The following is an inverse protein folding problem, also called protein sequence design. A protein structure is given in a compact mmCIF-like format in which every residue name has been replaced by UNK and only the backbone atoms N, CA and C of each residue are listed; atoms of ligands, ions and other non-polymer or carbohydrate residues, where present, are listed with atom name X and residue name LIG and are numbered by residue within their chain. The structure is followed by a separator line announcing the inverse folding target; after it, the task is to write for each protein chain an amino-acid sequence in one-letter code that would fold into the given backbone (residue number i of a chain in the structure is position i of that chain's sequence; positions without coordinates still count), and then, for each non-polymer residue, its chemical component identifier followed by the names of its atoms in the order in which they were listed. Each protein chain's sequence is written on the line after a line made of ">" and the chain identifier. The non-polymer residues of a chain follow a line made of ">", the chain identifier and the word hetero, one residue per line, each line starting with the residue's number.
data_IF_337631762704
#
_entry.id   IF_337631762704
#
_cell.length_a   1.000
_cell.length_b   1.000
_cell.length_c   1.000
_cell.angle_alpha   90.00
_cell.angle_beta   90.00
_cell.angle_gamma   90.00
#
_symmetry.space_group_name_H-M   'P 1'
#
loop_
_entity.id
_entity.type
_entity.pdbx_description
1 polymer ?
#
# COMPACT_ATOMS: atom_id res chain seq x y z
N UNK A 1 15.66 14.88 -25.78
CA UNK A 1 14.92 15.21 -24.46
C UNK A 1 13.70 15.84 -24.09
N UNK A 2 12.66 14.68 -23.71
CA UNK A 2 10.79 14.76 -23.79
C UNK A 2 11.17 15.38 -22.76
N UNK A 3 10.52 16.69 -22.20
CA UNK A 3 9.93 17.42 -21.24
C UNK A 3 9.30 16.25 -20.72
N UNK A 4 9.27 15.40 -19.28
CA UNK A 4 7.87 14.80 -18.79
C UNK A 4 6.91 15.88 -17.98
N UNK A 5 6.12 15.46 -18.81
CA UNK A 5 4.80 16.32 -18.50
C UNK A 5 4.70 16.30 -16.97
N UNK A 6 4.68 17.48 -16.37
CA UNK A 6 4.73 17.11 -14.59
C UNK A 6 2.93 17.34 -14.77
N UNK A 7 2.57 16.16 -14.73
CA UNK A 7 1.53 15.78 -14.06
C UNK A 7 0.91 16.23 -12.78
N UNK A 8 0.15 16.63 -12.16
CA UNK A 8 -0.34 17.18 -10.97
C UNK A 8 -0.83 15.28 -10.32
N UNK A 9 -0.30 14.65 -9.11
CA UNK A 9 -1.18 13.24 -8.82
C UNK A 9 -2.31 14.09 -8.30
N UNK A 10 -3.52 13.15 -9.41
CA UNK A 10 -4.76 13.01 -8.70
C UNK A 10 -5.21 12.23 -7.42
N UNK A 11 -5.64 12.69 -6.83
CA UNK A 11 -5.93 12.25 -5.14
C UNK A 11 -7.54 11.96 -5.19
N UNK A 12 -8.13 11.11 -4.72
CA UNK A 12 -9.79 10.55 -4.45
C UNK A 12 -9.88 11.01 -2.69
N UNK A 13 -10.43 11.62 -2.50
CA UNK A 13 -10.37 12.12 -1.02
C UNK A 13 -12.24 11.79 -0.33
N UNK A 14 -12.35 10.52 0.63
CA UNK A 14 -13.60 9.91 0.55
C UNK A 14 -13.58 10.10 2.18
N UNK A 15 -14.45 11.25 2.88
CA UNK A 15 -14.61 11.78 3.93
C UNK A 15 -15.83 12.14 4.13
N UNK A 16 -16.55 12.00 5.20
CA UNK A 16 -18.16 12.37 5.21
C UNK A 16 -18.33 13.59 5.65
N UNK A 17 -17.60 13.90 6.83
CA UNK A 17 -17.21 15.51 7.73
C UNK A 17 -17.15 16.27 6.60
N UNK A 18 -18.14 17.24 6.74
CA UNK A 18 -18.21 18.36 5.55
C UNK A 18 -16.93 19.57 5.98
N UNK A 19 -16.36 19.42 6.81
CA UNK A 19 -15.82 20.46 7.34
C UNK A 19 -14.31 19.72 7.62
N UNK A 20 -14.12 18.72 7.98
CA UNK A 20 -12.30 17.99 7.40
C UNK A 20 -12.69 17.86 5.77
N UNK A 21 -13.41 17.15 5.01
CA UNK A 21 -13.65 17.22 3.75
C UNK A 21 -13.36 17.83 2.83
N UNK A 22 -14.06 19.08 3.13
CA UNK A 22 -13.30 20.71 2.46
C UNK A 22 -11.89 21.46 3.02
N UNK A 23 -11.43 21.12 3.77
CA UNK A 23 -10.46 21.43 4.77
C UNK A 23 -9.43 20.21 4.02
N UNK A 24 -9.58 19.19 3.77
CA UNK A 24 -8.41 18.08 3.24
C UNK A 24 -8.55 18.84 1.21
N UNK A 25 -9.78 19.05 0.83
CA UNK A 25 -9.91 19.40 -0.34
C UNK A 25 -8.69 20.79 -0.85
N UNK A 26 -9.49 21.81 0.30
CA UNK A 26 -8.15 22.92 0.08
C UNK A 26 -6.85 22.96 0.21
N UNK A 27 -6.30 22.08 0.88
CA UNK A 27 -5.38 22.18 1.27
C UNK A 27 -4.63 21.47 0.18
N UNK A 28 -4.66 20.29 0.16
CA UNK A 28 -3.98 19.36 -1.37
C UNK A 28 -3.99 20.01 -2.29
N UNK A 29 -5.05 20.77 -2.92
CA UNK A 29 -5.16 21.80 -4.04
C UNK A 29 -3.84 22.74 -3.93
N UNK A 30 -4.11 23.14 -2.68
CA UNK A 30 -3.14 24.58 -2.38
C UNK A 30 -1.40 24.05 -2.49
N UNK A 31 -1.56 22.46 -2.40
CA UNK A 31 -0.30 21.58 -2.47
C UNK A 31 0.07 21.09 -3.79
N UNK A 32 -0.68 21.50 -4.63
CA UNK A 32 -0.64 21.16 -6.23
C UNK A 32 -0.96 19.90 -6.38
N UNK A 33 -1.69 19.11 -5.56
CA UNK A 33 -2.98 17.67 -6.02
C UNK A 33 -3.73 18.21 -6.97
N UNK A 34 -4.60 17.45 -7.52
CA UNK A 34 -5.73 17.14 -8.67
C UNK A 34 -6.69 16.62 -6.92
N UNK A 35 -7.45 17.10 -6.87
CA UNK A 35 -8.47 16.25 -5.79
C UNK A 35 -9.83 16.29 -6.14
N UNK A 36 -10.68 15.04 -6.02
CA UNK A 36 -11.95 14.34 -5.89
C UNK A 36 -12.50 14.37 -4.79
N UNK A 37 -13.39 14.55 -4.02
CA UNK A 37 -13.69 14.86 -2.87
C UNK A 37 -15.23 13.85 -2.83
N UNK A 38 -15.40 12.74 -2.51
CA UNK A 38 -16.71 12.09 -2.18
C UNK A 38 -16.94 11.78 -0.83
N UNK A 39 -18.50 11.99 -0.63
CA UNK A 39 -18.98 12.16 1.20
C UNK A 39 -19.30 10.72 1.25
N UNK A 40 -19.13 9.57 0.46
CA UNK A 40 -19.65 8.27 1.17
C UNK A 40 -18.75 7.26 -0.06
N UNK A 41 -18.65 5.70 0.84
CA UNK A 41 -17.77 4.45 0.12
C UNK A 41 -18.50 4.45 -1.13
N UNK A 42 -19.25 4.77 -1.33
CA UNK A 42 -20.26 4.53 -2.90
C UNK A 42 -19.97 5.46 -3.68
N UNK A 43 -19.78 6.43 -3.65
CA UNK A 43 -19.66 7.25 -4.78
C UNK A 43 -18.08 7.00 -4.80
N UNK A 44 -17.14 7.04 -3.72
CA UNK A 44 -15.56 7.13 -3.90
C UNK A 44 -15.44 6.02 -4.99
N UNK A 45 -16.25 4.44 -4.57
CA UNK A 45 -16.12 3.50 -5.62
C UNK A 45 -16.44 3.96 -7.17
N UNK A 46 -17.75 4.47 -7.07
CA UNK A 46 -17.76 4.89 -8.42
C UNK A 46 -16.94 5.74 -9.01
N UNK A 47 -16.08 6.91 -8.11
CA UNK A 47 -15.32 7.88 -8.93
C UNK A 47 -14.13 6.51 -9.35
N UNK A 48 -13.76 5.86 -8.33
CA UNK A 48 -12.54 5.19 -8.63
C UNK A 48 -12.28 4.13 -10.14
N UNK A 49 -14.19 3.70 -10.09
CA UNK A 49 -14.14 3.64 -11.24
C UNK A 49 -14.22 4.05 -12.75
N UNK A 50 -14.61 5.05 -12.38
CA UNK A 50 -14.76 6.28 -13.79
C UNK A 50 -13.41 6.46 -14.62
N UNK A 51 -12.40 6.99 -13.47
CA UNK A 51 -10.82 7.09 -13.71
C UNK A 51 -9.93 6.77 -12.55
N UNK A 52 -8.42 7.10 -12.56
CA UNK A 52 -7.36 6.86 -12.36
C UNK A 52 -7.33 7.90 -11.60
N UNK A 53 -7.03 7.62 -9.89
CA UNK A 53 -6.16 7.92 -9.16
C UNK A 53 -4.99 7.64 -8.74
N UNK A 54 -3.64 8.26 -7.78
CA UNK A 54 -2.65 8.00 -8.36
C UNK A 54 -2.70 7.86 -6.15
N UNK A 55 -3.22 7.93 -5.41
CA UNK A 55 -3.74 7.82 -4.43
C UNK A 55 -5.50 8.26 -3.82
N UNK A 56 -5.79 7.06 -2.52
CA UNK A 56 -6.89 7.12 -2.31
C UNK A 56 -7.00 7.13 -0.90
N UNK A 57 -7.64 8.65 -0.04
CA UNK A 57 -7.51 8.79 1.13
C UNK A 57 -8.68 8.51 1.66
N UNK A 58 -9.02 7.18 2.51
CA UNK A 58 -10.43 6.85 2.91
C UNK A 58 -10.87 7.00 4.65
N UNK A 59 -11.82 7.77 4.78
CA UNK A 59 -12.06 7.52 6.24
C UNK A 59 -13.24 5.87 6.29
N UNK A 60 -12.57 5.15 7.61
CA UNK A 60 -13.04 4.03 7.90
C UNK A 60 -14.67 4.56 7.83
N UNK A 61 -15.14 5.59 8.96
CA UNK A 61 -16.45 5.23 9.19
C UNK A 61 -16.90 6.42 8.73
N UNK A 62 -17.37 5.73 7.68
CA UNK A 62 -18.18 6.52 6.17
C UNK A 62 -19.96 6.00 6.87
N UNK A 63 -21.11 6.64 6.28
CA UNK A 63 -22.21 6.67 6.17
C UNK A 63 -22.95 5.32 4.86
N UNK A 64 -23.22 4.40 5.58
CA UNK A 64 -24.27 3.33 4.64
C UNK A 64 -23.10 2.00 4.36
N UNK A 65 -21.81 2.69 4.09
CA UNK A 65 -20.91 1.40 3.67
C UNK A 65 -19.64 1.83 4.68
N UNK A 66 -18.95 1.24 5.32
CA UNK A 66 -17.82 1.44 6.05
C UNK A 66 -16.73 1.72 4.73
N UNK A 67 -15.39 2.21 5.14
CA UNK A 67 -14.38 2.62 4.58
C UNK A 67 -13.71 0.85 4.55
N UNK A 68 -13.66 0.10 5.42
CA UNK A 68 -13.29 -1.09 5.02
C UNK A 68 -14.13 -2.00 4.13
N UNK A 69 -15.03 -1.63 4.16
CA UNK A 69 -15.88 -2.50 2.89
C UNK A 69 -15.49 -1.73 1.62
N UNK A 70 -15.51 -0.72 1.33
CA UNK A 70 -14.83 -0.19 0.57
C UNK A 70 -13.85 -0.29 -0.09
N UNK A 71 -12.76 -0.47 0.75
CA UNK A 71 -10.87 -0.75 0.45
C UNK A 71 -11.53 -2.32 -0.05
N UNK A 72 -12.35 -3.37 0.50
CA UNK A 72 -12.35 -4.51 -0.20
C UNK A 72 -12.88 -3.84 -1.98
N UNK A 73 -14.25 -3.89 -1.68
CA UNK A 73 -14.51 -3.89 -3.16
C UNK A 73 -13.59 -3.15 -4.27
N UNK A 74 -12.53 -2.47 -3.52
CA UNK A 74 -11.27 -1.30 -4.41
C UNK A 74 -10.45 -2.43 -5.01
N UNK A 75 -10.02 -3.01 -3.77
CA UNK A 75 -8.94 -3.99 -4.29
C UNK A 75 -9.28 -5.37 -5.23
N UNK A 76 -10.50 -5.59 -5.37
CA UNK A 76 -10.77 -6.50 -6.06
C UNK A 76 -10.61 -6.12 -7.62
N UNK A 77 -10.41 -4.57 -8.11
CA UNK A 77 -10.26 -4.11 -9.39
C UNK A 77 -9.39 -3.16 -9.71
N UNK A 78 -8.56 -2.38 -8.23
CA UNK A 78 -7.36 -2.09 -8.56
C UNK A 78 -6.58 -2.01 -7.23
N UNK A 79 -4.99 -1.38 -7.23
CA UNK A 79 -3.79 -1.87 -6.86
C UNK A 79 -3.98 0.09 -6.62
N UNK A 80 -4.64 0.75 -6.68
CA UNK A 80 -4.29 1.96 -6.19
C UNK A 80 -4.02 2.19 -4.52
N UNK A 81 -3.10 3.06 -4.17
CA UNK A 81 -2.59 2.91 -2.85
C UNK A 81 -3.69 3.62 -1.93
N UNK A 82 -3.74 3.15 -0.84
CA UNK A 82 -4.91 3.76 0.45
C UNK A 82 -4.20 3.67 1.35
N UNK A 83 -4.54 5.14 1.72
CA UNK A 83 -4.41 6.01 3.41
C UNK A 83 -5.54 5.52 3.92
N UNK A 84 -5.90 5.23 5.03
CA UNK A 84 -7.46 4.89 5.81
C UNK A 84 -6.86 6.19 6.45
N UNK A 85 -7.90 6.78 6.82
CA UNK A 85 -8.17 7.72 8.09
C UNK A 85 -8.62 7.41 9.47
N UNK A 86 -8.45 7.12 10.20
CA UNK A 86 -9.47 6.53 11.38
C UNK A 86 -9.18 7.56 12.72
N UNK A 87 -10.49 7.63 13.35
CA UNK A 87 -10.31 7.80 14.99
C UNK A 87 -9.27 7.51 15.84
N UNK A 88 -8.93 8.31 16.68
CA UNK A 88 -7.91 8.09 17.75
C UNK A 88 -8.40 6.62 18.64
N UNK A 89 -7.89 5.42 18.70
CA UNK A 89 -7.80 4.02 19.44
C UNK A 89 -8.54 3.11 18.99
N UNK A 90 -8.63 2.82 17.85
CA UNK A 90 -8.93 1.50 17.15
C UNK A 90 -7.99 1.16 16.17
N UNK A 91 -7.39 0.26 17.78
CA UNK A 91 -6.07 -0.67 16.89
C UNK A 91 -6.79 -1.90 16.11
N UNK A 92 -7.71 -2.49 16.77
CA UNK A 92 -8.60 -3.11 16.15
C UNK A 92 -8.87 -2.90 14.83
N UNK A 93 -9.27 -1.55 14.16
CA UNK A 93 -9.90 -0.93 12.64
C UNK A 93 -8.42 -0.70 11.87
N UNK A 94 -7.44 -0.72 12.91
CA UNK A 94 -5.91 -0.35 11.98
C UNK A 94 -5.33 -1.95 11.57
N UNK A 95 -5.46 -2.83 12.32
CA UNK A 95 -5.38 -3.73 11.98
C UNK A 95 -5.74 -4.50 10.78
N UNK A 96 -7.65 -4.88 10.99
CA UNK A 96 -8.30 -5.03 9.95
C UNK A 96 -8.67 -4.02 8.66
N UNK A 97 -7.91 -2.92 8.19
CA UNK A 97 -7.50 -1.98 7.30
C UNK A 97 -6.77 -2.55 6.67
N UNK A 98 -5.49 -2.96 7.42
CA UNK A 98 -3.76 -3.98 6.44
C UNK A 98 -4.30 -4.88 6.15
N UNK A 99 -4.89 -5.53 7.58
CA UNK A 99 -5.54 -6.96 6.71
C UNK A 99 -6.48 -6.95 5.29
N UNK A 100 -7.06 -5.84 5.23
CA UNK A 100 -7.97 -6.06 3.66
C UNK A 100 -7.00 -4.64 2.39
N UNK A 101 -5.66 -4.45 2.98
CA UNK A 101 -5.22 -4.34 1.82
C UNK A 101 -5.02 -2.63 1.76
N UNK A 102 -4.79 -1.91 2.62
CA UNK A 102 -4.91 -0.67 2.95
C UNK A 102 -2.69 -0.55 3.13
N UNK A 103 -2.16 0.70 2.50
CA UNK A 103 -1.30 0.79 2.47
C UNK A 103 -0.28 1.77 3.32
N UNK A 104 -1.10 2.59 4.15
CA UNK A 104 -0.58 3.14 5.26
C UNK A 104 -2.21 3.74 5.67
N UNK A 105 -1.93 3.96 7.23
CA UNK A 105 -2.48 4.57 8.45
C UNK A 105 -2.90 6.04 8.80
N UNK A 106 -3.11 6.90 8.90
CA UNK A 106 -3.29 7.91 9.64
C UNK A 106 -4.35 8.11 10.77
N UNK A 107 -3.92 8.31 11.92
CA UNK A 107 -4.53 8.08 13.10
C UNK A 107 -5.28 10.01 13.29
N UNK A 108 -6.79 10.04 13.30
CA UNK A 108 -7.43 11.43 13.31
C UNK A 108 -6.85 11.53 14.66
N UNK A 109 -7.32 13.13 15.52
CA UNK A 109 -6.67 14.18 14.17
C UNK A 109 -5.36 13.73 13.90
N UNK A 110 -5.14 14.36 12.73
CA UNK A 110 -3.44 14.25 12.05
C UNK A 110 -3.37 15.74 11.39
N UNK A 111 -1.85 16.24 11.55
CA UNK A 111 -1.68 17.45 10.58
C UNK A 111 -1.45 17.58 9.27
N UNK A 112 -1.85 18.55 8.30
CA UNK A 112 -1.80 18.28 7.14
C UNK A 112 0.04 18.30 6.30
N UNK A 113 0.79 18.61 7.58
CA UNK A 113 2.26 18.32 7.06
C UNK A 113 2.20 16.79 7.06
N UNK A 114 1.69 15.93 8.24
CA UNK A 114 1.48 14.61 7.98
C UNK A 114 1.30 13.89 6.88
N UNK A 115 -0.10 14.15 6.92
CA UNK A 115 -0.79 13.56 5.68
C UNK A 115 0.06 13.77 4.33
N UNK A 116 0.27 15.28 4.01
CA UNK A 116 1.34 15.46 2.61
C UNK A 116 2.77 14.57 2.59
N UNK A 117 3.24 14.56 3.65
CA UNK A 117 4.56 13.41 3.95
C UNK A 117 4.22 12.56 3.48
N UNK A 118 3.32 11.35 4.19
CA UNK A 118 2.41 10.42 3.75
C UNK A 118 1.75 10.18 1.86
N UNK A 119 1.19 11.10 1.29
CA UNK A 119 0.82 11.12 0.43
C UNK A 119 1.89 11.04 -0.69
N UNK A 120 3.32 11.98 -0.20
CA UNK A 120 4.45 12.37 -1.56
C UNK A 120 5.49 10.81 -1.30
N UNK A 121 5.14 10.53 0.41
CA UNK A 121 5.92 9.20 -0.01
C UNK A 121 5.33 7.73 -0.04
N UNK A 122 4.50 8.12 -0.71
CA UNK A 122 3.44 6.91 -1.27
C UNK A 122 3.69 7.34 -3.30
N UNK A 123 3.43 8.23 -3.58
CA UNK A 123 3.75 8.49 -5.15
C UNK A 123 5.32 8.79 -5.05
N UNK A 124 6.48 8.82 -4.67
CA UNK A 124 7.62 8.69 -5.00
C UNK A 124 7.64 7.49 -5.05
N UNK A 125 7.21 6.51 -4.24
CA UNK A 125 7.53 5.51 -4.46
C UNK A 125 6.63 4.24 -6.15
N UNK A 126 5.53 4.86 -6.17
CA UNK A 126 5.11 4.56 -7.45
C UNK A 126 5.67 4.57 -8.69
N UNK A 127 6.70 6.22 -8.78
CA UNK A 127 7.24 6.83 -9.89
C UNK A 127 8.60 5.92 -9.49
N UNK A 128 9.33 5.77 -8.74
CA UNK A 128 10.26 4.84 -8.55
C UNK A 128 10.14 3.05 -9.35
N UNK A 129 9.13 2.48 -9.04
CA UNK A 129 8.16 1.35 -9.79
C UNK A 129 8.21 1.37 -11.07
N UNK A 130 7.44 2.80 -11.36
CA UNK A 130 8.03 3.23 -13.35
C UNK A 130 9.27 3.30 -13.90
N UNK A 131 10.23 3.62 -13.15
CA UNK A 131 11.11 4.05 -13.60
C UNK A 131 12.33 2.79 -13.73
N UNK A 132 12.40 1.72 -12.53
CA UNK A 132 12.95 0.66 -12.78
C UNK A 132 12.68 -0.60 -12.55
N UNK A 133 11.84 -1.01 -13.58
CA UNK A 133 11.61 -2.51 -14.56
C UNK A 133 12.20 -2.99 -15.62
N UNK A 134 13.14 -3.80 -14.87
CA UNK A 134 14.02 -4.53 -15.50
C UNK A 134 13.42 -5.79 -16.13
N UNK A 135 13.33 -6.19 -17.38
CA UNK A 135 12.75 -7.05 -18.08
C UNK A 135 13.00 -8.41 -17.87
N UNK A 136 11.71 -9.43 -17.88
CA UNK A 136 11.33 -11.25 -18.18
C UNK A 136 13.15 -12.02 -17.68
N UNK A 137 12.32 -12.81 -17.04
CA UNK A 137 12.97 -13.96 -17.27
C UNK A 137 12.46 -15.21 -17.37
N UNK A 138 12.39 -16.26 -18.09
CA UNK A 138 11.59 -17.60 -18.57
C UNK A 138 10.99 -18.16 -17.41
N UNK A 139 10.03 -19.40 -18.29
CA UNK A 139 8.83 -19.76 -17.31
C UNK A 139 9.84 -21.08 -16.67
N UNK A 140 9.26 -21.28 -15.18
CA UNK A 140 10.07 -22.15 -14.35
C UNK A 140 9.08 -22.02 -13.07
N UNK A 141 9.05 -23.07 -12.31
CA UNK A 141 8.89 -23.33 -10.77
C UNK A 141 8.99 -21.43 -9.79
N UNK A 142 9.53 -21.23 -10.28
CA UNK A 142 10.08 -19.50 -9.92
C UNK A 142 8.76 -18.47 -9.66
N UNK A 143 9.26 -17.77 -8.64
CA UNK A 143 8.01 -17.18 -8.17
C UNK A 143 8.43 -15.62 -8.97
N UNK A 144 7.74 -15.58 -10.30
CA UNK A 144 8.00 -14.32 -11.07
C UNK A 144 7.13 -12.54 -11.07
N UNK A 145 8.25 -12.07 -10.69
CA UNK A 145 8.13 -10.36 -10.43
C UNK A 145 6.84 -9.81 -11.67
N UNK A 146 6.44 -9.18 -11.69
CA UNK A 146 6.13 -7.65 -12.61
C UNK A 146 5.65 -7.10 -11.97
N UNK A 147 6.44 -5.97 -12.06
CA UNK A 147 6.93 -4.31 -12.17
C UNK A 147 5.80 -3.60 -12.13
N UNK A 148 5.18 -3.33 -13.42
CA UNK A 148 3.85 -3.30 -14.32
C UNK A 148 2.42 -3.63 -13.09
N UNK A 149 2.22 -4.69 -12.78
CA UNK A 149 1.11 -4.97 -12.07
C UNK A 149 1.36 -4.69 -10.78
N UNK A 150 2.62 -4.44 -10.29
CA UNK A 150 3.19 -4.57 -8.92
C UNK A 150 2.92 -5.95 -7.98
N UNK A 151 2.77 -6.98 -8.52
CA UNK A 151 2.36 -7.76 -8.28
C UNK A 151 3.31 -9.72 -8.41
N UNK A 152 2.97 -10.60 -8.34
CA UNK A 152 4.16 -11.70 -8.03
C UNK A 152 2.85 -12.69 -8.96
N UNK A 153 3.59 -13.36 -9.33
CA UNK A 153 2.74 -14.79 -10.70
C UNK A 153 3.29 -16.33 -10.17
N UNK A 154 3.10 -17.08 -9.78
CA UNK A 154 3.07 -18.27 -9.39
C UNK A 154 2.62 -19.51 -10.03
N UNK A 155 3.26 -20.29 -11.09
CA UNK A 155 2.10 -21.23 -11.64
C UNK A 155 0.71 -20.82 -12.73
N UNK A 156 0.93 -19.65 -12.87
CA UNK A 156 -0.03 -18.66 -13.65
C UNK A 156 -1.25 -17.81 -12.58
N UNK A 157 -1.13 -18.22 -11.60
CA UNK A 157 -1.73 -17.25 -10.69
C UNK A 157 -1.20 -16.12 -10.29
N UNK A 158 -1.87 -15.06 -10.03
CA UNK A 158 -1.42 -13.60 -9.36
C UNK A 158 -1.54 -13.88 -7.93
N UNK A 159 -0.94 -13.27 -7.13
CA UNK A 159 -0.81 -13.73 -5.35
C UNK A 159 -2.05 -12.10 -5.09
N UNK A 160 -1.95 -11.15 -5.69
CA UNK A 160 -3.34 -10.10 -5.66
C UNK A 160 -2.53 -8.84 -4.48
N UNK A 161 -0.95 -8.37 -4.16
CA UNK A 161 -0.44 -8.30 -4.03
C UNK A 161 -0.49 -6.58 -3.91
N UNK A 162 -0.66 -5.95 -2.54
CA UNK A 162 -0.60 -4.48 -2.51
C UNK A 162 0.84 -3.68 -2.77
N UNK A 163 0.88 -2.13 -3.74
CA UNK A 163 1.97 -1.91 -4.17
C UNK A 163 3.02 -2.05 -2.24
N UNK A 164 2.33 -1.41 -1.66
CA UNK A 164 3.49 -1.94 -0.22
C UNK A 164 4.12 -3.19 -0.35
N UNK A 165 3.00 -4.18 -0.32
CA UNK A 165 3.73 -5.92 -0.39
C UNK A 165 4.27 -6.49 -1.58
N UNK A 166 4.10 -6.07 -2.43
CA UNK A 166 4.85 -6.10 -3.60
C UNK A 166 6.08 -5.54 -2.85
N UNK A 167 6.52 -4.08 -3.12
CA UNK A 167 7.43 -3.66 -2.67
C UNK A 167 8.82 -4.54 -1.60
N UNK A 168 7.60 -4.83 -0.79
CA UNK A 168 8.57 -5.71 0.72
C UNK A 168 9.03 -6.59 -0.12
N UNK A 169 8.32 -7.24 -0.65
CA UNK A 169 8.54 -8.60 -1.26
C UNK A 169 9.59 -8.27 -2.17
N UNK A 170 9.75 -7.62 -2.69
CA UNK A 170 11.00 -7.37 -3.73
C UNK A 170 12.06 -6.88 -3.25
N UNK A 171 12.18 -6.36 -2.15
CA UNK A 171 13.26 -5.80 -1.35
C UNK A 171 13.89 -6.87 -0.72
N UNK A 172 12.83 -7.21 -0.14
CA UNK A 172 13.83 -9.02 0.17
C UNK A 172 14.42 -10.01 -0.47
N UNK A 173 13.55 -10.27 -1.93
CA UNK A 173 13.97 -11.07 -2.69
C UNK A 173 15.27 -10.66 -3.19
N UNK A 174 15.50 -9.44 -3.24
CA UNK A 174 17.25 -8.75 -3.86
C UNK A 174 18.48 -8.56 -3.10
N UNK A 175 17.88 -8.73 -1.63
CA UNK A 175 18.50 -9.04 -0.69
C UNK A 175 19.24 -10.19 0.01
N UNK A 176 18.97 -11.39 -1.21
CA UNK A 176 19.96 -12.58 -1.08
C UNK A 176 20.13 -13.29 0.08
N UNK A 177 19.07 -13.71 0.68
CA UNK A 177 18.77 -14.12 2.18
C UNK A 177 19.22 -13.72 2.75
N UNK A 178 20.13 -12.10 3.36
CA UNK A 178 19.75 -11.01 4.23
C UNK A 178 19.12 -10.80 5.19
N UNK A 179 18.94 -10.59 6.10
CA UNK A 179 18.45 -10.20 7.36
C UNK A 179 18.04 -8.61 7.20
N UNK A 180 16.90 -8.05 6.87
CA UNK A 180 16.77 -6.99 6.61
C UNK A 180 16.18 -6.45 7.71
N UNK A 181 16.90 -5.17 8.50
CA UNK A 181 16.50 -4.80 9.65
C UNK A 181 14.73 -3.55 9.96
N UNK A 182 14.19 -4.05 10.48
CA UNK A 182 12.79 -3.02 10.60
C UNK A 182 13.07 -1.70 10.13
N UNK A 183 13.90 -1.11 10.77
CA UNK A 183 14.63 0.29 10.46
C UNK A 183 14.76 0.43 9.06
N UNK A 184 15.63 -0.25 8.20
CA UNK A 184 15.82 -0.41 7.25
C UNK A 184 14.45 -0.02 6.00
N UNK A 185 13.50 -1.56 6.68
CA UNK A 185 12.56 -1.31 5.70
C UNK A 185 11.61 -0.32 5.82
N UNK A 186 11.42 0.20 7.19
CA UNK A 186 10.23 1.01 7.54
C UNK A 186 10.96 2.27 6.25
N UNK A 187 12.23 2.69 6.04
CA UNK A 187 12.87 3.61 5.30
C UNK A 187 12.57 3.26 3.93
N UNK A 188 13.10 2.44 3.15
CA UNK A 188 13.23 2.04 2.23
C UNK A 188 11.57 1.32 1.33
N UNK A 189 11.44 0.31 2.40
CA UNK A 189 9.98 0.45 1.74
C UNK A 189 8.70 1.23 2.12
N UNK A 190 8.36 1.68 3.02
CA UNK A 190 7.13 2.60 3.52
C UNK A 190 7.54 4.11 3.61
N UNK A 191 9.38 4.20 3.25
CA UNK A 191 9.57 5.46 3.24
C UNK A 191 9.30 6.48 4.47
N UNK A 192 9.42 5.88 5.81
CA UNK A 192 9.37 7.30 6.47
C UNK A 192 9.74 6.01 8.09
N UNK A 193 10.18 7.11 8.87
CA UNK A 193 11.30 6.60 9.72
C UNK A 193 10.19 5.19 10.81
N UNK A 194 11.22 4.86 12.07
CA UNK A 194 10.38 3.35 12.67
C UNK A 194 10.00 3.67 13.71
N UNK A 195 9.07 3.55 14.31
CA UNK A 195 8.67 3.43 15.66
C UNK A 195 8.17 2.36 16.51
N UNK A 196 8.39 2.33 17.41
CA UNK A 196 8.59 0.75 18.28
C UNK A 196 6.99 0.35 18.39
N UNK A 197 5.95 1.52 18.04
CA UNK A 197 4.56 1.13 18.38
C UNK A 197 3.56 0.95 17.00
N UNK A 198 4.82 0.97 16.08
CA UNK A 198 4.33 0.95 14.56
C UNK A 198 3.99 -0.55 14.02
N UNK A 199 3.43 -1.09 13.80
CA UNK A 199 2.89 -2.40 13.40
C UNK A 199 2.77 -2.78 11.74
N UNK A 200 2.97 -1.60 11.26
CA UNK A 200 2.62 -1.93 9.51
C UNK A 200 2.57 -2.64 9.10
N UNK A 201 4.51 -3.14 8.98
CA UNK A 201 5.73 -3.72 8.48
C UNK A 201 5.27 -5.20 8.99
N UNK A 202 4.68 -5.51 10.15
CA UNK A 202 4.12 -6.65 10.34
C UNK A 202 3.27 -7.31 9.56
N UNK A 203 2.25 -6.18 9.62
CA UNK A 203 1.21 -6.65 9.27
C UNK A 203 1.46 -7.07 7.67
N UNK A 204 1.92 -6.04 7.17
CA UNK A 204 2.19 -6.51 5.58
C UNK A 204 2.53 -7.83 5.07
N UNK A 205 3.72 -8.32 6.13
CA UNK A 205 4.20 -9.72 6.32
C UNK A 205 3.60 -10.44 6.60
N UNK A 206 2.19 -10.52 6.99
CA UNK A 206 1.76 -11.44 7.72
C UNK A 206 0.81 -11.42 6.05
N UNK A 207 0.22 -10.61 5.39
CA UNK A 207 -0.60 -10.17 4.18
C UNK A 207 0.50 -11.12 3.24
N UNK A 208 1.76 -11.11 2.82
CA UNK A 208 2.86 -11.54 1.91
C UNK A 208 2.57 -12.93 2.57
N UNK A 209 2.51 -13.30 3.49
CA UNK A 209 2.76 -14.82 3.71
C UNK A 209 1.57 -15.83 3.13
N UNK A 210 0.70 -15.18 3.88
CA UNK A 210 -0.80 -15.70 3.57
C UNK A 210 -0.88 -15.62 1.92
N UNK A 211 -0.81 -14.54 1.03
CA UNK A 211 -0.84 -14.34 -0.24
C UNK A 211 -0.38 -15.09 -1.00
N UNK A 212 1.17 -15.45 -0.88
CA UNK A 212 2.22 -16.58 -1.47
C UNK A 212 1.38 -17.99 -1.03
N UNK A 213 0.88 -18.52 0.49
CA UNK A 213 0.62 -19.51 0.34
C UNK A 213 -0.61 -19.96 -0.28
N UNK A 214 -1.61 -18.89 -0.82
CA UNK A 214 -2.74 -18.87 -1.81
C UNK A 214 -2.54 -19.43 -2.70
N UNK A 215 -1.32 -18.77 -3.29
CA UNK A 215 -0.87 -19.39 -4.49
C UNK A 215 -0.29 -20.53 -4.97
N UNK A 216 -0.04 -21.50 -3.97
CA UNK A 216 1.05 -22.28 -3.41
C UNK A 216 2.57 -22.18 -3.32
N UNK A 217 2.86 -20.99 -3.47
CA UNK A 217 4.04 -20.70 -3.47
C UNK A 217 4.71 -20.79 -2.08
N UNK A 218 5.79 -22.02 -1.72
CA UNK A 218 6.25 -22.40 -0.97
C UNK A 218 7.63 -22.78 -0.35
N UNK A 219 8.58 -22.73 -1.43
CA UNK A 219 9.58 -22.77 -1.78
C UNK A 219 10.65 -21.79 -1.19
N UNK A 220 10.34 -20.24 -0.94
CA UNK A 220 10.84 -19.54 -0.15
C UNK A 220 9.53 -18.58 0.53
N UNK A 221 10.19 -18.36 1.64
CA UNK A 221 8.77 -17.80 2.96
C UNK A 221 9.26 -16.39 3.89
N UNK A 222 8.93 -15.48 3.74
CA UNK A 222 9.51 -14.28 4.54
C UNK A 222 9.26 -15.18 5.76
N UNK A 223 10.78 -14.62 6.79
CA UNK A 223 10.69 -15.31 8.24
C UNK A 223 11.15 -14.00 8.97
N UNK A 224 10.71 -14.43 10.14
CA UNK A 224 11.05 -13.38 11.17
C UNK A 224 12.14 -13.56 11.52
N UNK A 225 12.91 -12.93 11.95
CA UNK A 225 14.53 -13.01 12.58
C UNK A 225 14.22 -12.19 13.78
N UNK A 226 13.83 -12.44 14.77
CA UNK A 226 13.98 -12.04 16.24
C UNK A 226 14.68 -11.03 16.75
N UNK A 227 14.26 -9.69 17.17
CA UNK A 227 15.22 -8.53 17.15
C UNK A 227 16.36 -8.09 16.42
N UNK A 228 16.16 -8.53 15.02
CA UNK A 228 16.43 -8.14 13.93
C UNK A 228 16.04 -8.02 12.94
N UNK A 229 14.90 -8.82 12.22
CA UNK A 229 13.78 -7.87 11.11
C UNK A 229 13.84 -9.16 10.29
N UNK A 230 13.34 -8.98 9.08
CA UNK A 230 13.08 -10.23 8.25
C UNK A 230 13.90 -10.42 7.41
N UNK A 231 13.80 -11.97 6.62
CA UNK A 231 14.58 -12.16 5.36
C UNK A 231 13.50 -13.31 4.65
N UNK A 232 13.83 -13.12 3.34
CA UNK A 232 13.11 -14.66 2.46
C UNK A 232 14.16 -15.43 2.37
N UNK A 233 13.93 -16.61 2.97
CA UNK A 233 14.48 -17.88 2.40
C UNK A 233 13.72 -19.16 2.42
N UNK A 234 14.95 -19.93 1.93
CA UNK A 234 14.03 -21.21 1.61
C UNK A 234 13.31 -22.06 3.04
N UNK A 235 11.69 -22.39 2.17
CA UNK A 235 11.13 -22.75 3.45
C UNK A 235 11.63 -24.53 3.88
N UNK A 236 12.18 -24.23 5.56
CA UNK A 236 12.62 -25.62 6.11
C UNK A 236 11.47 -26.67 5.60
N UNK A 237 12.04 -27.76 4.74
CA UNK A 237 11.57 -29.39 4.69
C UNK A 237 11.08 -29.74 5.97
N UNK A 238 9.87 -30.03 5.97
CA UNK A 238 9.18 -31.15 7.09
C UNK A 238 9.08 -31.96 6.65
#
# INVERSE_FOLDING_TARGET
>A
MNPAVIRNPNILAIEDDPVLGAYLHEQLERSGFLVTWCRNGREGLDQARQQHFDVVLMDILLPGMTGLDALVQLRERSGTPVIMMSALGAEADRITGFERGADDYLPKPFSMAELRVRIEAILRRVDLERRYSPATKAPGSELRFDDEASDVCHGGQWAGLTPSEYRLLDTLQRSNDEVLSKPFLYQHVLQRGYSRHDRSLDMHVSQIRRKLKAIGYLERQVRTVWGQGYVLSAGEEQ
#
